data_IF_426576641243
#
_entry.id   IF_426576641243
#
_cell.length_a   1.000
_cell.length_b   1.000
_cell.length_c   1.000
_cell.angle_alpha   90.00
_cell.angle_beta   90.00
_cell.angle_gamma   90.00
#
_symmetry.space_group_name_H-M   'P 1'
#
loop_
_entity.id
_entity.type
_entity.pdbx_description
1 polymer ?
#
# COMPACT_ATOMS: atom_id res chain seq x y z
N UNK A 1 7.00 -4.16 10.72
CA UNK A 1 7.21 -3.08 10.09
C UNK A 1 8.85 -2.26 9.64
N UNK A 2 9.08 -1.70 10.91
CA UNK A 2 10.02 -0.96 10.61
C UNK A 2 11.90 -1.91 10.53
N UNK A 3 11.87 -3.27 10.69
CA UNK A 3 12.68 -4.09 9.93
C UNK A 3 12.93 -3.95 8.54
N UNK A 4 11.66 -3.87 7.62
CA UNK A 4 11.99 -4.13 6.35
C UNK A 4 11.56 -2.74 5.33
N UNK A 5 11.65 -1.79 6.00
CA UNK A 5 11.77 -0.49 5.63
C UNK A 5 10.03 -0.14 4.23
N UNK A 6 9.40 -0.58 4.43
CA UNK A 6 8.16 -1.12 3.28
C UNK A 6 7.87 -0.14 2.82
N UNK A 7 7.70 1.54 3.02
CA UNK A 7 7.88 2.52 2.25
C UNK A 7 8.81 2.62 1.31
N UNK A 8 10.24 2.20 1.53
CA UNK A 8 11.16 2.57 1.13
C UNK A 8 11.09 1.58 -0.50
N UNK A 9 10.46 0.43 0.02
CA UNK A 9 10.42 -1.11 -0.62
C UNK A 9 9.52 -0.94 -1.92
N UNK A 10 8.07 -0.09 -2.03
CA UNK A 10 7.26 0.09 -2.42
C UNK A 10 7.62 0.97 -3.30
N UNK A 11 8.04 2.24 -2.76
CA UNK A 11 8.40 3.33 -4.06
C UNK A 11 9.97 3.17 -5.09
N UNK A 12 11.05 2.35 -4.39
CA UNK A 12 11.37 1.55 -5.04
C UNK A 12 11.07 0.75 -6.28
N UNK A 13 10.06 -0.05 -6.09
CA UNK A 13 9.26 -0.77 -7.02
C UNK A 13 8.90 -0.41 -7.94
N UNK A 14 7.68 1.26 -7.62
CA UNK A 14 7.29 2.12 -8.45
C UNK A 14 7.94 2.39 -9.64
N UNK A 15 9.64 2.83 -8.72
CA UNK A 15 10.42 3.39 -9.70
C UNK A 15 11.42 2.24 -10.74
N UNK A 16 11.38 0.73 -10.36
CA UNK A 16 11.39 0.14 -11.40
C UNK A 16 10.39 -0.25 -12.60
N UNK A 17 9.03 0.74 -12.18
CA UNK A 17 7.87 0.73 -13.47
C UNK A 17 6.84 -0.37 -12.36
N UNK A 18 6.91 -0.81 -11.81
CA UNK A 18 5.96 -1.98 -10.73
C UNK A 18 4.74 -0.66 -10.61
N UNK A 19 3.23 -1.30 -10.64
CA UNK A 19 2.14 -0.42 -10.82
C UNK A 19 1.67 -0.49 -8.79
N UNK A 20 1.30 0.70 -8.16
CA UNK A 20 1.49 0.65 -6.74
C UNK A 20 0.66 -0.28 -6.28
N UNK A 21 -0.07 -0.85 -6.60
CA UNK A 21 -1.08 -2.07 -5.99
C UNK A 21 -0.18 -3.14 -6.00
N UNK A 22 0.72 -3.20 -6.44
CA UNK A 22 1.41 -4.85 -6.63
C UNK A 22 2.81 -4.13 -5.58
N UNK A 23 3.32 -3.18 -5.81
CA UNK A 23 4.30 -2.52 -5.01
C UNK A 23 3.89 -2.82 -4.06
N UNK A 24 2.56 -2.29 -3.11
CA UNK A 24 2.46 -2.58 -2.07
C UNK A 24 2.25 -4.42 -1.41
N UNK A 25 1.37 -4.88 -2.18
CA UNK A 25 1.14 -6.22 -2.48
C UNK A 25 2.69 -6.84 -2.32
N UNK A 26 4.01 -6.47 -3.01
CA UNK A 26 5.09 -7.26 -2.70
C UNK A 26 5.57 -7.07 -1.12
N UNK A 27 6.23 -5.52 -0.82
CA UNK A 27 6.21 -5.03 0.11
C UNK A 27 5.37 -6.10 1.29
N UNK A 28 4.18 -6.15 1.45
CA UNK A 28 3.22 -6.73 2.54
C UNK A 28 3.73 -8.02 2.43
N UNK A 29 3.84 -9.44 0.95
CA UNK A 29 4.33 -10.52 1.07
C UNK A 29 6.01 -10.80 1.66
N UNK A 30 6.50 -9.88 1.51
CA UNK A 30 7.89 -10.01 2.32
C UNK A 30 7.83 -9.82 3.53
N UNK A 31 6.95 -9.18 4.16
CA UNK A 31 7.09 -9.07 5.80
C UNK A 31 6.09 -10.49 6.11
N UNK A 32 5.31 -10.68 5.79
CA UNK A 32 4.59 -12.18 5.78
C UNK A 32 5.17 -12.96 5.99
N UNK A 33 5.99 -13.28 4.57
CA UNK A 33 6.74 -14.57 4.89
C UNK A 33 8.27 -14.58 6.01
N UNK A 34 8.14 -13.69 6.49
CA UNK A 34 9.23 -13.63 7.88
C UNK A 34 8.08 -13.47 8.94
N UNK A 35 7.07 -13.21 9.03
CA UNK A 35 6.03 -12.73 10.27
C UNK A 35 5.01 -13.50 10.16
N UNK A 36 4.58 -14.33 9.87
CA UNK A 36 2.69 -14.89 9.20
C UNK A 36 2.15 -14.03 10.33
N UNK A 37 1.96 -13.76 11.31
CA UNK A 37 0.97 -12.95 12.22
C UNK A 37 1.03 -11.90 12.38
N UNK A 38 1.71 -11.26 11.66
CA UNK A 38 2.19 -9.48 11.48
C UNK A 38 0.66 -9.00 11.36
N UNK A 39 0.44 -8.03 11.88
CA UNK A 39 -0.93 -7.16 11.17
C UNK A 39 -0.36 -5.45 10.96
N UNK A 40 -0.48 -5.36 9.40
CA UNK A 40 -0.19 -4.21 8.97
C UNK A 40 -0.89 -3.70 7.54
N UNK A 41 -0.60 -2.59 6.81
CA UNK A 41 -0.82 -2.11 5.96
C UNK A 41 0.08 -1.19 5.29
N UNK A 42 0.41 -0.81 4.06
CA UNK A 42 0.92 0.01 3.08
C UNK A 42 -0.47 0.86 2.32
N UNK A 43 -0.25 2.32 2.14
CA UNK A 43 -0.84 2.93 1.09
C UNK A 43 0.74 3.49 0.21
N UNK A 44 0.54 2.92 -1.26
CA UNK A 44 1.11 3.44 -2.15
C UNK A 44 0.39 4.50 -3.08
N UNK A 45 1.00 5.33 -3.73
CA UNK A 45 0.98 6.61 -4.96
C UNK A 45 2.05 6.74 -5.63
N UNK A 46 1.78 7.04 -6.91
CA UNK A 46 2.51 7.12 -8.26
C UNK A 46 2.60 8.48 -8.57
N UNK A 47 3.33 8.84 -9.41
CA UNK A 47 3.38 10.09 -9.87
C UNK A 47 2.04 10.93 -11.20
N UNK A 48 1.52 9.51 -11.25
CA UNK A 48 0.02 9.87 -12.17
C UNK A 48 -1.09 9.64 -11.03
N UNK A 49 -1.12 9.89 -10.06
CA UNK A 49 -1.78 10.12 -9.16
C UNK A 49 -2.97 8.57 -8.54
N UNK A 50 -2.21 7.44 -9.61
CA UNK A 50 -2.95 6.21 -9.51
C UNK A 50 -2.82 5.91 -7.85
N UNK A 51 -2.88 5.09 -7.05
CA UNK A 51 -3.16 4.60 -6.00
C UNK A 51 -3.53 3.11 -5.62
N UNK A 52 -3.18 2.73 -4.52
CA UNK A 52 -3.64 1.52 -4.14
C UNK A 52 -2.86 1.33 -2.64
N UNK A 53 -3.45 0.54 -2.00
CA UNK A 53 -3.56 -0.33 -0.54
C UNK A 53 -2.92 -1.89 -0.60
N UNK A 54 -2.02 -2.16 0.27
CA UNK A 54 -2.62 -3.54 0.77
C UNK A 54 -2.23 -3.56 1.84
N UNK A 55 -2.84 -4.74 3.12
CA UNK A 55 -2.73 -4.83 4.46
C UNK A 55 -2.51 -6.69 4.35
N UNK A 56 -2.39 -6.77 5.43
CA UNK A 56 -2.46 -8.36 6.16
C UNK A 56 -2.56 -8.22 7.66
N UNK A 57 -3.51 -9.14 7.80
CA UNK A 57 -3.90 -9.35 9.54
C UNK A 57 -5.31 -8.82 9.84
N UNK A 58 -5.91 -7.67 9.01
CA UNK A 58 -6.75 -6.92 9.26
C UNK A 58 -7.31 -6.35 8.11
N UNK A 59 -8.59 -5.69 7.64
CA UNK A 59 -9.27 -4.85 7.02
C UNK A 59 -8.90 -3.83 7.30
N UNK A 60 -8.24 -2.87 6.00
CA UNK A 60 -7.67 -1.64 6.31
C UNK A 60 -8.51 -0.51 5.16
N UNK A 61 -8.73 0.68 6.13
CA UNK A 61 -9.87 1.59 5.15
C UNK A 61 -8.44 2.95 5.08
N UNK A 62 -8.57 3.46 4.10
CA UNK A 62 -7.73 4.90 3.27
C UNK A 62 -8.53 5.86 2.87
N UNK A 63 -8.73 7.01 2.82
CA UNK A 63 -9.63 8.20 2.50
C UNK A 63 -8.28 8.85 1.49
N UNK A 64 -9.28 9.02 0.28
CA UNK A 64 -8.63 9.81 -0.82
C UNK A 64 -9.38 11.33 -1.37
N UNK A 65 -8.41 12.21 -1.52
CA UNK A 65 -9.41 13.36 -2.00
C UNK A 65 -8.11 13.91 -2.77
N UNK A 66 -8.89 14.45 -4.20
CA UNK A 66 -8.02 15.25 -5.29
C UNK A 66 -8.91 16.46 -5.69
N UNK A 67 -8.32 17.24 -6.19
CA UNK A 67 -8.92 18.71 -6.93
C UNK A 67 -10.08 18.42 -7.63
N UNK A 68 -9.97 17.07 -8.17
CA UNK A 68 -11.65 16.48 -9.09
C UNK A 68 -12.83 16.16 -8.45
N UNK A 69 -12.45 15.72 -6.78
CA UNK A 69 -13.03 15.29 -6.24
C UNK A 69 -13.96 16.13 -5.16
N UNK A 70 -15.26 16.36 -5.25
CA UNK A 70 -16.20 17.17 -4.76
C UNK A 70 -16.23 16.54 -2.91
N UNK A 71 -15.99 15.51 -2.24
CA UNK A 71 -15.89 15.10 -1.29
C UNK A 71 -14.60 14.19 -1.15
N UNK A 72 -14.67 13.60 0.04
CA UNK A 72 -13.21 12.46 0.91
C UNK A 72 -13.71 11.22 0.27
N UNK A 73 -13.09 10.74 -0.84
CA UNK A 73 -13.71 9.14 -0.90
C UNK A 73 -13.05 8.13 0.42
N UNK A 74 -13.74 6.78 0.73
CA UNK A 74 -12.99 5.79 1.40
C UNK A 74 -12.55 4.80 0.74
N UNK A 75 -11.57 4.41 0.51
CA UNK A 75 -11.13 3.02 -0.17
C UNK A 75 -10.85 1.99 1.25
N UNK A 76 -11.55 0.68 0.71
CA UNK A 76 -12.10 -0.64 1.67
C UNK A 76 -10.09 -1.57 0.78
N UNK A 77 -9.46 -1.62 1.85
CA UNK A 77 -8.56 -2.89 1.41
C UNK A 77 -9.16 -4.32 1.89
N UNK A 78 -9.04 -5.30 1.59
CA UNK A 78 -9.25 -6.69 2.29
C UNK A 78 -8.05 -7.58 2.62
N UNK A 79 -7.64 -8.15 3.15
CA UNK A 79 -6.14 -9.02 3.47
C UNK A 79 -5.84 -9.42 2.50
#
# INVERSE_FOLDING_TARGET
>A
MMRFLPCYQVVESMRLGMEPKLAAQDAIKRIARKFPDFVGAVLAINKNGLHAGACHGWTFQYSVRSPEMEDVEVFTVFP
#
